data_IF_081416674664
#
_entry.id   IF_081416674664
#
_cell.length_a   1.000
_cell.length_b   1.000
_cell.length_c   1.000
_cell.angle_alpha   90.00
_cell.angle_beta   90.00
_cell.angle_gamma   90.00
#
_symmetry.space_group_name_H-M   'P 1'
#
loop_
_entity.id
_entity.type
_entity.pdbx_description
1 polymer ?
#
# COMPACT_ATOMS: atom_id res chain seq x y z
N UNK A 1 -17.90 -12.03 5.82
CA UNK A 1 -16.81 -12.27 6.66
C UNK A 1 -15.84 -12.51 5.42
N UNK A 2 -14.49 -11.51 5.43
CA UNK A 2 -13.74 -11.84 4.24
C UNK A 2 -12.97 -13.02 3.95
N UNK A 3 -12.79 -14.03 3.36
CA UNK A 3 -12.13 -15.35 3.08
C UNK A 3 -11.12 -15.86 3.16
N UNK A 4 -10.22 -16.76 3.98
CA UNK A 4 -8.81 -16.59 3.98
C UNK A 4 -8.10 -16.24 2.62
N UNK A 5 -8.23 -16.62 1.85
CA UNK A 5 -7.61 -16.36 0.16
C UNK A 5 -7.74 -14.55 0.09
N UNK A 6 -8.84 -13.86 0.52
CA UNK A 6 -8.53 -12.68 0.31
C UNK A 6 -7.88 -11.71 1.68
N UNK A 7 -8.07 -12.31 2.84
CA UNK A 7 -7.08 -12.02 3.90
C UNK A 7 -5.29 -12.32 3.29
N UNK A 8 -5.06 -13.08 3.03
CA UNK A 8 -3.75 -13.67 2.57
C UNK A 8 -3.46 -12.50 1.10
N UNK A 9 -4.28 -12.04 0.15
CA UNK A 9 -3.88 -10.73 -0.99
C UNK A 9 -3.66 -9.86 -0.49
N UNK A 10 -4.71 -9.48 0.72
CA UNK A 10 -4.28 -8.34 1.52
C UNK A 10 -3.27 -7.91 2.44
N UNK A 11 -2.05 -8.75 2.68
CA UNK A 11 -1.31 -9.52 3.09
C UNK A 11 -0.29 -9.15 2.63
N UNK A 12 -0.57 -9.81 1.23
CA UNK A 12 1.03 -9.64 0.30
C UNK A 12 1.04 -8.23 0.08
N UNK A 13 -0.02 -7.75 -0.59
CA UNK A 13 -0.10 -6.41 -1.25
C UNK A 13 0.45 -5.35 0.05
N UNK A 14 0.33 -5.34 1.23
CA UNK A 14 0.26 -4.88 1.82
C UNK A 14 2.08 -4.29 2.22
N UNK A 15 2.77 -5.81 2.43
CA UNK A 15 3.58 -5.95 2.41
C UNK A 15 4.69 -5.77 1.39
N UNK A 16 4.39 -5.62 0.11
CA UNK A 16 4.95 -5.48 -1.16
C UNK A 16 5.03 -3.66 -1.40
N UNK A 17 4.05 -3.38 -0.77
CA UNK A 17 3.90 -1.83 -0.62
C UNK A 17 4.88 -1.74 0.16
N UNK A 18 5.09 -1.73 1.58
CA UNK A 18 5.90 -1.57 2.55
C UNK A 18 7.41 -2.10 1.42
N UNK A 19 7.75 -2.88 1.61
CA UNK A 19 8.73 -3.23 0.82
C UNK A 19 9.77 -2.68 -0.15
N UNK A 20 8.49 -1.58 -1.43
CA UNK A 20 9.02 -0.87 -2.00
C UNK A 20 9.40 0.44 -1.29
N UNK A 21 8.32 0.96 -0.31
CA UNK A 21 8.69 1.88 0.88
C UNK A 21 10.31 2.20 1.13
N UNK A 22 10.49 1.15 1.96
CA UNK A 22 11.49 0.82 2.44
C UNK A 22 13.19 0.68 1.48
N UNK A 23 12.89 0.24 0.59
CA UNK A 23 14.01 -0.01 -0.95
C UNK A 23 13.73 1.42 -1.58
N UNK A 24 12.62 2.60 -1.40
CA UNK A 24 12.93 4.00 -1.69
C UNK A 24 13.65 4.26 -0.33
N UNK A 25 13.64 4.30 0.77
CA UNK A 25 14.34 4.81 1.96
C UNK A 25 13.34 6.00 2.34
N UNK A 26 12.15 5.88 2.20
CA UNK A 26 10.97 6.57 2.32
C UNK A 26 10.31 6.01 3.44
N UNK A 27 10.15 7.26 4.32
CA UNK A 27 9.21 7.34 5.68
C UNK A 27 7.75 6.93 5.31
N UNK A 28 6.93 6.55 6.18
CA UNK A 28 4.98 6.73 5.99
C UNK A 28 4.94 7.90 5.87
N UNK A 29 5.08 9.02 6.50
CA UNK A 29 4.42 10.15 6.12
C UNK A 29 5.09 10.43 4.58
N UNK A 30 6.88 10.15 4.48
CA UNK A 30 6.83 11.00 2.88
C UNK A 30 6.11 10.38 1.41
N UNK A 31 5.35 9.07 2.47
CA UNK A 31 4.48 8.49 0.97
C UNK A 31 2.67 8.91 1.09
N UNK A 32 2.41 9.12 2.72
CA UNK A 32 0.77 9.96 2.95
C UNK A 32 1.11 10.99 2.28
N UNK A 33 2.10 11.92 2.31
CA UNK A 33 1.57 13.42 2.31
C UNK A 33 1.94 13.72 0.34
N UNK A 34 2.94 12.51 -0.28
CA UNK A 34 2.81 12.43 -1.59
C UNK A 34 1.55 11.63 -2.39
N UNK A 35 0.73 11.06 -1.39
CA UNK A 35 -0.64 10.41 -1.97
C UNK A 35 -2.03 11.18 -1.60
N UNK A 36 -1.49 12.32 -0.52
CA UNK A 36 -2.46 13.38 -0.17
C UNK A 36 -3.27 12.05 1.07
N UNK A 37 -2.71 11.47 1.40
CA UNK A 37 -2.93 10.41 2.73
C UNK A 37 -3.12 10.90 4.15
N UNK A 38 -3.89 10.50 5.19
CA UNK A 38 -3.42 10.70 6.55
C UNK A 38 -2.01 9.65 6.88
N UNK A 39 -1.35 9.64 7.13
CA UNK A 39 -0.36 8.90 7.72
C UNK A 39 -0.79 7.94 8.47
N UNK A 40 -1.39 7.84 9.55
CA UNK A 40 -1.98 6.42 10.37
C UNK A 40 -2.54 5.77 9.42
N UNK A 41 -3.79 6.42 8.52
CA UNK A 41 -3.86 5.65 7.17
C UNK A 41 -3.73 4.62 6.43
N UNK A 42 -2.22 5.28 5.89
CA UNK A 42 -1.04 4.82 4.92
C UNK A 42 -0.54 3.89 5.79
N UNK A 43 -0.12 3.86 7.20
CA UNK A 43 0.74 3.53 8.01
C UNK A 43 -0.41 1.92 8.37
N UNK A 44 -1.47 1.95 8.36
CA UNK A 44 -3.21 0.54 8.71
C UNK A 44 -2.87 -0.10 7.43
N UNK A 45 -2.99 0.47 6.07
CA UNK A 45 -2.39 -0.40 4.34
C UNK A 45 -1.35 -1.03 4.47
N UNK A 46 -0.08 -0.36 4.85
CA UNK A 46 1.02 -0.67 5.24
C UNK A 46 0.79 -2.50 5.99
N UNK A 47 0.35 -2.73 6.95
CA UNK A 47 -0.27 -3.57 7.93
C UNK A 47 -0.97 -4.49 7.47
N UNK A 48 -2.16 -3.83 6.23
CA UNK A 48 -3.17 -5.06 6.13
C UNK A 48 -4.33 -4.75 6.85
N UNK A 49 -4.39 -3.88 7.81
CA UNK A 49 -5.71 -3.59 8.65
C UNK A 49 -6.52 -2.38 7.98
N UNK A 50 -6.23 -1.88 6.83
CA UNK A 50 -6.98 -0.82 6.07
C UNK A 50 -6.75 -1.43 4.38
N UNK A 51 -8.03 -1.40 4.07
CA UNK A 51 -7.38 -1.51 2.50
C UNK A 51 -8.25 -0.32 1.75
N UNK A 52 -7.51 0.09 0.79
CA UNK A 52 -7.46 1.04 -0.24
C UNK A 52 -8.48 0.98 -0.97
N UNK A 53 -9.10 1.74 -1.55
CA UNK A 53 -10.03 2.18 -3.11
C UNK A 53 -9.20 1.71 -3.78
N UNK A 54 -9.17 1.41 -5.14
CA UNK A 54 -8.95 1.47 -6.05
C UNK A 54 -8.19 2.74 -6.72
N UNK A 55 -9.05 3.96 -6.12
CA UNK A 55 -8.41 5.50 -6.30
C UNK A 55 -7.24 5.75 -5.61
N UNK A 56 -7.15 5.43 -4.15
CA UNK A 56 -6.27 5.51 -3.35
C UNK A 56 -4.89 4.48 -3.38
N UNK A 57 -5.50 3.62 -3.90
CA UNK A 57 -4.27 2.02 -4.29
C UNK A 57 -3.56 3.10 -5.67
N UNK A 58 -3.95 3.73 -6.34
CA UNK A 58 -3.57 4.61 -7.76
C UNK A 58 -2.48 5.85 -7.08
N UNK A 59 -2.99 6.29 -6.16
CA UNK A 59 -2.28 7.92 -5.39
C UNK A 59 -0.97 7.01 -4.95
N UNK A 60 -1.50 5.58 -3.76
CA UNK A 60 -0.32 5.30 -2.87
C UNK A 60 0.89 5.01 -4.04
N UNK A 61 0.61 4.45 -5.70
CA UNK A 61 1.17 4.22 -6.36
C UNK A 61 2.57 4.49 -7.49
N UNK A 62 1.41 6.15 -7.29
CA UNK A 62 1.86 7.09 -7.56
C UNK A 62 3.04 7.72 -7.20
N UNK A 63 3.13 7.92 -5.67
CA UNK A 63 4.03 8.18 -4.94
C UNK A 63 4.73 7.46 -4.57
N UNK A 64 5.03 6.57 -4.65
CA UNK A 64 5.96 5.36 -4.96
C UNK A 64 6.66 5.16 -6.11
N UNK A 65 6.27 5.77 -7.14
CA UNK A 65 6.83 5.55 -8.42
C UNK A 65 6.75 4.37 -8.64
N UNK A 66 5.63 3.51 -8.93
CA UNK A 66 5.91 2.11 -8.92
C UNK A 66 4.73 1.62 -9.88
N UNK A 67 4.97 0.32 -10.44
CA UNK A 67 3.74 0.04 -11.64
C UNK A 67 3.13 -0.75 -10.54
N UNK A 68 1.88 -0.91 -10.87
CA UNK A 68 0.84 -1.91 -10.39
C UNK A 68 1.10 -3.19 -10.28
N UNK A 69 2.13 -3.57 -11.72
CA UNK A 69 2.44 -5.11 -12.03
C UNK A 69 3.37 -5.34 -11.04
N UNK A 70 3.97 -4.33 -10.49
CA UNK A 70 5.09 -4.75 -9.37
C UNK A 70 4.47 -5.02 -7.81
N UNK A 71 3.08 -4.97 -8.02
CA UNK A 71 2.58 -4.76 -6.48
C UNK A 71 1.35 -5.79 -6.72
N UNK A 72 0.53 -5.80 -7.46
CA UNK A 72 -0.82 -6.92 -7.93
C UNK A 72 -0.22 -8.11 -8.47
N UNK A 73 0.09 -9.34 -8.08
CA UNK A 73 0.39 -10.60 -8.99
C UNK A 73 -0.21 -11.18 -9.31
N UNK A 74 -1.69 -10.63 -10.13
CA UNK A 74 -2.08 -11.82 -10.57
C UNK A 74 -2.74 -11.82 -11.80
#
# INVERSE_FOLDING_TARGET
MRSDQDNKSVQEIASKLRKIRLKKGMKQVDVADKAGLNSNYYARVERGEAIPTVVTLKKILTALKVKSSEVLTF
#
